data_IF_553968266733
#
_entry.id   IF_553968266733
#
_cell.length_a   1.000
_cell.length_b   1.000
_cell.length_c   1.000
_cell.angle_alpha   90.00
_cell.angle_beta   90.00
_cell.angle_gamma   90.00
#
_symmetry.space_group_name_H-M   'P 1'
#
loop_
_entity.id
_entity.type
_entity.pdbx_description
1 polymer ?
#
# COMPACT_ATOMS: atom_id res chain seq x y z
N UNK A 1 4.70 -42.32 28.74
CA UNK A 1 5.79 -41.47 29.24
C UNK A 1 4.95 -40.84 30.83
N UNK A 2 6.05 -40.31 31.97
CA UNK A 2 5.56 -39.78 32.74
C UNK A 2 5.80 -38.17 32.71
N UNK A 3 4.80 -38.05 33.42
CA UNK A 3 4.75 -36.66 33.93
C UNK A 3 5.41 -35.87 33.44
N UNK A 4 4.82 -34.83 32.35
CA UNK A 4 5.81 -34.08 31.26
C UNK A 4 5.86 -32.59 31.91
N UNK A 5 5.04 -32.50 33.14
CA UNK A 5 5.31 -31.03 33.91
C UNK A 5 6.27 -31.55 35.10
N UNK A 6 6.59 -32.43 35.14
CA UNK A 6 7.49 -32.60 36.21
C UNK A 6 9.27 -32.20 35.89
N UNK A 7 9.43 -31.19 36.35
CA UNK A 7 10.81 -30.48 36.09
C UNK A 7 12.32 -32.04 36.33
N UNK A 8 13.14 -31.83 35.11
CA UNK A 8 13.90 -33.26 35.41
C UNK A 8 14.85 -33.03 33.93
N UNK A 9 16.13 -33.48 34.20
CA UNK A 9 17.27 -33.83 33.35
C UNK A 9 16.52 -34.39 31.97
N UNK A 10 16.49 -33.77 31.23
CA UNK A 10 16.30 -35.04 29.81
C UNK A 10 17.54 -35.29 28.69
N UNK A 11 17.21 -36.16 27.75
CA UNK A 11 18.11 -36.12 26.47
C UNK A 11 17.26 -36.15 25.37
N UNK A 12 16.26 -35.86 25.54
CA UNK A 12 15.62 -36.49 24.50
C UNK A 12 14.40 -34.75 23.91
N UNK A 13 13.66 -35.05 24.93
CA UNK A 13 13.31 -33.18 24.61
C UNK A 13 12.96 -32.71 26.07
N UNK A 14 12.53 -30.90 25.84
CA UNK A 14 12.21 -30.00 26.35
C UNK A 14 10.82 -29.41 26.29
N UNK A 15 10.03 -28.81 27.17
CA UNK A 15 8.81 -28.10 26.96
C UNK A 15 9.23 -27.11 27.38
N UNK A 16 9.08 -26.04 26.98
CA UNK A 16 8.98 -24.23 27.32
C UNK A 16 7.49 -24.07 27.31
N UNK A 17 7.39 -23.33 28.46
CA UNK A 17 6.13 -22.65 28.63
C UNK A 17 6.04 -20.74 28.70
N UNK A 18 5.13 -20.26 27.95
CA UNK A 18 5.45 -18.78 28.45
C UNK A 18 3.83 -18.53 29.25
N UNK A 19 4.00 -18.04 30.27
CA UNK A 19 2.68 -18.19 31.33
C UNK A 19 2.33 -16.90 31.41
N UNK A 20 1.16 -16.28 31.90
CA UNK A 20 0.78 -15.29 32.25
C UNK A 20 0.76 -14.42 33.90
N UNK A 21 0.91 -13.76 34.34
CA UNK A 21 0.51 -13.48 35.66
C UNK A 21 -0.33 -14.04 36.41
N UNK A 22 -1.58 -14.35 35.82
CA UNK A 22 -2.48 -15.20 36.64
C UNK A 22 -2.36 -16.67 35.89
N UNK A 23 -1.29 -17.36 35.88
CA UNK A 23 -1.10 -19.29 35.44
C UNK A 23 -0.97 -19.31 34.14
N UNK A 24 -2.16 -18.82 33.46
CA UNK A 24 -2.34 -19.15 32.02
C UNK A 24 -1.30 -19.79 31.07
N UNK A 25 -1.47 -20.49 30.27
CA UNK A 25 -0.32 -20.72 29.53
C UNK A 25 -0.78 -19.94 28.09
N UNK A 26 0.43 -19.51 27.54
CA UNK A 26 -0.22 -18.59 26.28
C UNK A 26 0.59 -18.70 24.90
N UNK A 27 1.98 -19.57 25.59
CA UNK A 27 2.86 -19.88 24.57
C UNK A 27 3.57 -21.05 24.93
N UNK A 28 3.98 -22.00 23.80
CA UNK A 28 4.80 -23.56 24.14
C UNK A 28 5.47 -23.85 23.03
N UNK A 29 6.80 -24.13 23.66
CA UNK A 29 7.82 -24.53 22.39
C UNK A 29 8.36 -25.60 22.99
N UNK A 30 8.60 -26.57 22.42
CA UNK A 30 9.25 -27.89 22.16
C UNK A 30 10.23 -28.02 21.19
N UNK A 31 11.48 -28.63 22.08
CA UNK A 31 12.59 -29.07 21.35
C UNK A 31 12.37 -30.54 21.94
N UNK A 32 12.88 -31.20 20.67
CA UNK A 32 12.95 -32.41 20.61
C UNK A 32 13.44 -32.95 19.48
N UNK A 33 14.68 -34.85 19.56
CA UNK A 33 15.65 -34.95 18.43
C UNK A 33 14.83 -34.89 17.34
N UNK A 34 13.77 -35.33 16.95
CA UNK A 34 13.10 -35.65 15.84
C UNK A 34 11.50 -34.75 16.03
N UNK A 35 10.84 -34.76 14.74
CA UNK A 35 10.00 -34.71 14.94
C UNK A 35 8.50 -35.10 15.84
N UNK A 36 8.61 -36.83 15.34
CA UNK A 36 7.58 -37.23 16.07
C UNK A 36 7.85 -37.27 17.45
N UNK A 37 8.57 -37.04 18.09
CA UNK A 37 8.88 -36.91 19.24
C UNK A 37 8.43 -35.68 20.16
N UNK A 38 8.79 -34.17 19.28
CA UNK A 38 8.41 -33.06 19.26
C UNK A 38 6.56 -32.64 19.47
N UNK A 39 6.10 -33.73 18.28
CA UNK A 39 4.62 -33.88 18.49
C UNK A 39 4.22 -34.35 19.40
N UNK A 40 4.50 -35.88 19.99
CA UNK A 40 4.40 -36.63 20.84
C UNK A 40 4.18 -35.35 22.45
N UNK A 41 5.35 -35.02 22.92
CA UNK A 41 5.16 -34.00 23.58
C UNK A 41 4.50 -33.20 23.32
N UNK A 42 4.33 -32.51 22.55
CA UNK A 42 3.65 -31.57 22.49
C UNK A 42 2.06 -31.73 22.90
N UNK A 43 1.55 -32.79 22.06
CA UNK A 43 0.25 -33.10 22.61
C UNK A 43 0.10 -33.70 23.98
N UNK A 44 0.65 -34.47 24.37
CA UNK A 44 0.87 -34.70 25.96
C UNK A 44 1.16 -33.67 26.99
N UNK A 45 2.24 -32.55 26.46
CA UNK A 45 1.78 -31.20 27.31
C UNK A 45 0.64 -30.33 27.65
N UNK A 46 -0.28 -30.52 26.37
CA UNK A 46 -1.38 -29.98 26.10
C UNK A 46 -2.72 -30.89 27.25
N UNK A 47 -2.26 -32.03 26.44
CA UNK A 47 -3.92 -32.88 27.62
C UNK A 47 -3.37 -32.88 28.94
N UNK A 48 -2.50 -33.13 29.88
CA UNK A 48 -2.15 -32.79 31.03
C UNK A 48 -2.50 -31.83 31.77
N UNK A 49 -2.04 -30.21 30.82
CA UNK A 49 -2.24 -29.23 31.26
C UNK A 49 -4.31 -28.93 31.15
N UNK A 50 -4.70 -29.60 30.65
CA UNK A 50 -6.55 -29.11 29.96
C UNK A 50 -6.38 -28.04 29.21
N UNK A 51 -5.49 -28.18 28.06
CA UNK A 51 -5.47 -27.20 26.70
C UNK A 51 -6.47 -28.08 25.83
N UNK A 52 -7.16 -27.41 24.97
CA UNK A 52 -7.89 -27.94 23.59
C UNK A 52 -6.71 -27.52 22.48
N UNK A 53 -6.43 -28.61 21.66
CA UNK A 53 -5.49 -27.99 20.74
C UNK A 53 -5.74 -26.96 19.89
N UNK A 54 -6.90 -26.85 19.55
CA UNK A 54 -7.54 -25.76 18.85
C UNK A 54 -7.39 -24.28 19.56
N UNK A 55 -7.32 -24.34 20.61
CA UNK A 55 -7.10 -23.10 21.43
C UNK A 55 -5.64 -22.48 20.99
N UNK A 56 -4.60 -23.01 20.27
CA UNK A 56 -3.09 -22.56 19.81
C UNK A 56 -2.82 -23.01 18.67
N UNK A 57 -1.86 -22.47 18.34
CA UNK A 57 -1.85 -22.24 16.78
C UNK A 57 -0.33 -22.80 16.45
N UNK A 58 0.26 -23.38 15.93
CA UNK A 58 1.56 -23.85 15.07
C UNK A 58 2.37 -22.79 14.29
N UNK A 59 3.29 -22.00 15.12
CA UNK A 59 3.91 -20.46 14.27
C UNK A 59 5.25 -20.86 13.86
N UNK A 60 5.99 -21.88 14.53
CA UNK A 60 6.98 -22.40 14.07
C UNK A 60 7.14 -24.02 13.90
N UNK A 61 7.76 -24.46 12.89
CA UNK A 61 7.96 -25.90 13.14
C UNK A 61 9.41 -25.84 12.32
N UNK A 62 10.76 -27.03 12.26
CA UNK A 62 11.46 -27.39 12.11
C UNK A 62 13.18 -27.09 12.84
N UNK A 63 13.98 -27.63 12.36
CA UNK A 63 15.07 -28.37 12.44
C UNK A 63 15.71 -26.32 12.74
N UNK A 64 16.21 -26.33 14.12
CA UNK A 64 17.12 -25.84 14.64
C UNK A 64 18.38 -25.67 14.08
N UNK A 65 19.20 -24.85 14.26
CA UNK A 65 21.36 -25.12 14.75
C UNK A 65 21.01 -24.94 15.90
N UNK A 66 22.10 -26.02 16.46
CA UNK A 66 22.74 -25.71 18.15
C UNK A 66 24.19 -26.16 17.90
N UNK A 67 24.84 -26.20 17.40
CA UNK A 67 26.10 -25.97 16.61
C UNK A 67 26.65 -25.38 18.14
N UNK A 68 27.17 -26.30 18.83
CA UNK A 68 28.52 -25.55 19.99
C UNK A 68 27.41 -24.77 20.89
N UNK A 69 26.15 -25.68 21.37
CA UNK A 69 25.00 -25.66 22.32
C UNK A 69 25.54 -26.69 23.25
N UNK A 70 25.80 -27.18 24.72
CA UNK A 70 25.57 -28.21 25.30
C UNK A 70 24.52 -28.34 25.91
N UNK A 71 23.73 -27.82 26.09
CA UNK A 71 22.03 -27.91 26.88
C UNK A 71 21.88 -26.70 26.07
N UNK A 72 19.69 -26.84 26.17
CA UNK A 72 19.11 -26.26 25.75
C UNK A 72 18.12 -25.50 27.71
N UNK A 73 18.28 -24.54 27.82
CA UNK A 73 17.21 -24.07 29.23
C UNK A 73 16.83 -23.02 29.34
N UNK A 74 16.16 -22.40 30.39
CA UNK A 74 15.55 -20.93 30.46
C UNK A 74 16.73 -19.88 30.46
N UNK A 75 17.80 -20.30 30.80
CA UNK A 75 19.12 -20.13 30.60
C UNK A 75 19.77 -19.59 29.58
N UNK A 76 19.69 -20.97 29.02
CA UNK A 76 20.19 -20.50 27.50
C UNK A 76 19.56 -20.06 26.59
N UNK A 77 18.33 -20.15 26.47
CA UNK A 77 17.31 -19.21 26.12
C UNK A 77 16.83 -17.91 26.48
N UNK A 78 17.87 -17.27 26.42
CA UNK A 78 17.80 -15.36 27.08
C UNK A 78 17.01 -15.03 26.49
N UNK A 79 17.26 -14.94 24.79
CA UNK A 79 16.37 -13.96 24.02
C UNK A 79 14.94 -14.71 24.23
N UNK A 80 14.88 -15.94 23.85
CA UNK A 80 13.17 -16.10 23.93
C UNK A 80 12.25 -15.92 25.01
N UNK A 81 13.49 -15.94 26.67
CA UNK A 81 12.70 -15.27 27.83
C UNK A 81 12.81 -13.43 27.57
N UNK A 82 13.71 -12.85 26.79
CA UNK A 82 13.21 -10.96 26.80
C UNK A 82 12.19 -11.17 25.86
N UNK A 83 11.85 -12.01 24.88
CA UNK A 83 10.80 -11.43 23.98
C UNK A 83 9.30 -11.89 24.46
N UNK A 84 9.23 -13.17 25.06
CA UNK A 84 8.35 -13.23 26.12
C UNK A 84 8.12 -12.74 27.42
N UNK A 85 8.56 -11.62 28.31
CA UNK A 85 9.07 -10.59 29.23
C UNK A 85 8.66 -9.64 28.32
N UNK A 86 8.49 -9.42 27.12
CA UNK A 86 8.00 -7.75 26.47
C UNK A 86 6.78 -8.29 26.58
N UNK A 87 6.29 -9.34 25.72
CA UNK A 87 4.87 -9.71 26.11
C UNK A 87 4.25 -9.74 27.73
N UNK A 88 4.68 -9.78 28.28
CA UNK A 88 3.95 -10.07 29.94
C UNK A 88 3.83 -10.96 30.37
N UNK A 89 4.80 -12.03 29.60
CA UNK A 89 5.02 -13.87 29.61
C UNK A 89 5.99 -14.51 30.37
N UNK A 90 5.86 -15.21 31.43
CA UNK A 90 6.99 -15.94 31.84
C UNK A 90 7.39 -16.70 31.80
N UNK A 91 8.67 -17.04 30.91
CA UNK A 91 9.44 -18.55 30.61
C UNK A 91 9.59 -18.80 31.45
N UNK A 92 9.19 -20.84 31.68
CA UNK A 92 9.36 -21.44 32.32
C UNK A 92 9.55 -22.62 31.34
N UNK A 93 10.42 -23.76 31.96
CA UNK A 93 11.01 -24.95 31.28
C UNK A 93 10.12 -26.46 32.36
N UNK A 94 9.83 -27.48 31.83
CA UNK A 94 9.82 -28.66 32.29
C UNK A 94 11.19 -28.98 32.43
N UNK A 95 12.41 -28.72 32.49
CA UNK A 95 13.63 -29.46 32.28
C UNK A 95 15.03 -28.76 31.97
N UNK A 96 15.73 -29.68 31.26
CA UNK A 96 17.56 -29.14 30.90
C UNK A 96 17.14 -30.09 29.88
N UNK A 97 17.11 -30.48 28.42
CA UNK A 97 17.65 -30.83 27.74
C UNK A 97 19.58 -30.73 27.43
N UNK A 98 20.08 -31.84 27.70
CA UNK A 98 20.95 -32.11 27.04
C UNK A 98 21.35 -32.48 25.97
N UNK A 99 22.51 -31.93 25.14
CA UNK A 99 22.59 -31.47 23.05
C UNK A 99 23.43 -32.85 22.91
N UNK A 100 24.37 -33.39 24.32
CA UNK A 100 25.82 -34.35 23.77
C UNK A 100 26.20 -35.11 22.08
N UNK A 101 26.54 -33.15 21.99
CA UNK A 101 26.89 -33.03 20.58
C UNK A 101 26.11 -33.08 19.23
N UNK A 102 24.87 -33.01 19.44
CA UNK A 102 24.28 -32.79 18.02
C UNK A 102 24.21 -31.47 17.67
N UNK A 103 24.48 -31.15 16.32
CA UNK A 103 24.50 -29.78 15.80
C UNK A 103 23.12 -29.44 15.81
N UNK A 104 21.57 -30.04 15.23
CA UNK A 104 20.87 -30.08 15.05
C UNK A 104 19.45 -30.54 16.28
N UNK A 105 18.65 -29.81 15.67
CA UNK A 105 17.32 -30.50 16.88
C UNK A 105 15.78 -30.13 16.73
N UNK A 106 14.51 -30.80 16.76
CA UNK A 106 13.63 -30.40 16.30
C UNK A 106 12.48 -29.61 17.27
N UNK A 107 11.98 -28.25 16.76
CA UNK A 107 11.44 -27.37 17.21
C UNK A 107 9.97 -27.57 16.90
N UNK A 108 9.05 -27.05 17.74
CA UNK A 108 7.54 -26.75 17.31
C UNK A 108 7.31 -25.69 18.18
N UNK A 109 6.76 -24.61 17.96
CA UNK A 109 6.35 -23.28 18.63
C UNK A 109 5.10 -23.27 18.34
N UNK A 110 3.75 -23.35 19.18
CA UNK A 110 2.93 -23.08 19.69
C UNK A 110 2.19 -21.77 20.62
N UNK A 111 1.45 -20.81 19.93
CA UNK A 111 0.95 -19.83 20.39
C UNK A 111 -0.76 -19.82 20.88
N UNK A 112 -1.32 -18.99 21.69
CA UNK A 112 -2.60 -19.36 22.24
C UNK A 112 -3.32 -18.08 20.97
N UNK A 113 -4.31 -18.43 20.83
CA UNK A 113 -5.38 -17.47 20.00
C UNK A 113 -5.69 -16.18 20.56
N UNK A 114 -5.51 -15.98 21.87
CA UNK A 114 -6.07 -15.16 22.33
C UNK A 114 -4.27 -13.97 22.74
N UNK A 115 -2.89 -14.45 22.63
CA UNK A 115 -1.53 -14.12 23.19
C UNK A 115 -1.41 -13.59 21.58
N UNK A 116 -1.84 -13.83 20.07
CA UNK A 116 -2.17 -14.25 19.29
C UNK A 116 -2.77 -12.66 18.64
N UNK A 117 -3.92 -12.73 19.49
CA UNK A 117 -4.68 -11.57 19.24
C UNK A 117 -4.81 -9.96 20.03
N UNK A 118 -4.08 -10.12 21.59
CA UNK A 118 -3.62 -9.35 22.25
C UNK A 118 -1.93 -8.79 21.37
N UNK A 119 -1.55 -9.53 20.83
CA UNK A 119 -0.13 -8.72 19.92
C UNK A 119 -0.60 -8.17 19.53
N UNK A 120 -1.80 -8.18 18.30
CA UNK A 120 -2.35 -8.17 17.15
C UNK A 120 -2.81 -6.25 17.16
N UNK A 121 -2.81 -6.00 18.33
CA UNK A 121 -3.22 -4.47 19.00
C UNK A 121 -1.70 -3.59 18.71
N UNK A 122 -0.66 -4.10 18.74
CA UNK A 122 0.41 -3.69 19.10
C UNK A 122 1.64 -3.68 18.23
N UNK A 123 1.45 -4.75 16.84
CA UNK A 123 1.96 -4.61 15.72
C UNK A 123 1.82 -3.44 14.89
N UNK A 124 2.55 -2.09 15.12
CA UNK A 124 2.42 -1.23 13.92
C UNK A 124 2.38 -1.52 12.74
N UNK A 125 1.64 -1.91 12.36
CA UNK A 125 1.78 -1.57 10.69
C UNK A 125 2.30 -0.26 10.17
N UNK A 126 3.69 -0.28 9.77
CA UNK A 126 4.24 0.39 9.74
C UNK A 126 3.60 0.73 8.20
N UNK A 127 2.69 2.16 8.30
CA UNK A 127 2.31 2.31 6.67
C UNK A 127 3.70 3.77 6.13
N UNK A 128 3.87 3.00 5.33
CA UNK A 128 4.61 3.86 4.56
C UNK A 128 4.47 4.30 3.40
N UNK A 129 4.30 5.93 2.97
CA UNK A 129 3.91 6.01 1.45
C UNK A 129 5.29 6.68 1.51
N UNK A 130 6.14 6.64 -0.21
CA UNK A 130 6.67 7.20 0.05
C UNK A 130 6.89 7.71 -1.49
N UNK A 131 7.48 9.02 -2.17
CA UNK A 131 7.11 9.63 -3.50
C UNK A 131 8.26 9.88 -3.69
N UNK A 132 9.38 8.83 -4.46
CA UNK A 132 10.08 9.22 -4.81
C UNK A 132 9.97 9.51 -7.06
N UNK A 133 10.53 10.25 -7.54
CA UNK A 133 10.71 10.89 -8.34
C UNK A 133 12.12 10.30 -9.40
N UNK A 134 12.78 9.47 -8.68
CA UNK A 134 14.22 9.39 -9.38
C UNK A 134 14.11 8.61 -10.67
N UNK A 135 13.11 7.92 -10.90
CA UNK A 135 12.97 7.12 -12.08
C UNK A 135 12.23 7.43 -13.12
N UNK A 136 11.60 8.59 -13.05
CA UNK A 136 10.84 9.42 -13.90
C UNK A 136 11.56 10.59 -14.58
N UNK A 137 11.65 10.59 -16.03
CA UNK A 137 12.23 12.02 -17.13
C UNK A 137 11.41 12.74 -16.89
N UNK A 138 11.30 13.61 -15.60
CA UNK A 138 10.53 15.14 -15.27
C UNK A 138 11.49 15.61 -15.08
N UNK A 139 11.46 17.28 -15.76
CA UNK A 139 12.36 18.25 -15.02
C UNK A 139 12.10 18.61 -13.46
N UNK A 140 13.53 19.06 -12.87
CA UNK A 140 13.32 19.59 -11.94
C UNK A 140 12.46 20.14 -11.37
N UNK A 141 12.09 21.08 -11.99
CA UNK A 141 11.14 22.49 -11.74
C UNK A 141 10.06 21.62 -11.31
N UNK A 142 9.75 20.65 -11.77
CA UNK A 142 8.31 20.43 -11.81
C UNK A 142 8.10 19.20 -10.77
N UNK A 143 9.57 18.26 -10.60
CA UNK A 143 9.54 17.36 -9.57
C UNK A 143 9.33 18.21 -8.22
N UNK A 144 9.86 18.99 -8.23
CA UNK A 144 10.16 20.12 -6.64
C UNK A 144 8.79 20.43 -6.18
N UNK A 145 7.90 20.84 -7.04
CA UNK A 145 6.49 21.10 -7.43
C UNK A 145 5.72 19.99 -6.92
N UNK A 146 5.73 18.89 -7.12
CA UNK A 146 5.11 17.68 -7.04
C UNK A 146 5.66 16.83 -5.92
N UNK A 147 6.71 16.77 -5.28
CA UNK A 147 7.62 16.57 -4.26
C UNK A 147 6.07 17.24 -2.84
N UNK A 148 5.60 18.10 -3.12
CA UNK A 148 4.32 18.28 -2.41
C UNK A 148 3.80 17.71 -1.91
N UNK A 149 3.45 16.50 -2.95
CA UNK A 149 2.32 15.47 -2.43
C UNK A 149 2.56 14.57 -1.60
N UNK A 150 3.78 14.70 -0.92
CA UNK A 150 4.05 13.57 0.21
C UNK A 150 3.30 14.39 1.31
N UNK A 151 3.13 15.58 1.35
CA UNK A 151 2.57 15.70 2.61
C UNK A 151 0.63 15.27 3.03
N UNK A 152 0.21 14.49 1.95
CA UNK A 152 -0.90 13.40 1.80
C UNK A 152 -1.96 14.15 2.23
N UNK A 153 -1.73 16.02 1.53
CA UNK A 153 -2.93 16.69 2.00
C UNK A 153 -3.77 16.86 0.75
N UNK A 154 -5.10 17.45 0.78
CA UNK A 154 -6.03 17.95 -0.34
C UNK A 154 -5.68 18.68 -0.92
N UNK A 155 -5.42 18.44 -2.24
CA UNK A 155 -4.43 19.29 -3.59
C UNK A 155 -5.18 19.66 -4.38
N UNK A 156 -5.08 20.72 -5.00
CA UNK A 156 -5.75 21.43 -6.35
C UNK A 156 -4.12 21.63 -6.99
N UNK A 157 -4.36 20.80 -8.35
CA UNK A 157 -3.17 21.07 -9.27
C UNK A 157 -3.80 21.91 -10.64
N UNK A 158 -3.01 22.65 -11.18
CA UNK A 158 -3.39 23.56 -11.93
C UNK A 158 -2.08 22.97 -12.76
N UNK A 159 -2.69 22.23 -13.99
CA UNK A 159 -1.89 21.16 -14.73
C UNK A 159 -1.97 21.75 -15.97
N UNK A 160 -1.12 22.91 -16.04
CA UNK A 160 -1.28 23.72 -18.00
C UNK A 160 -0.34 22.89 -18.29
N UNK A 161 0.70 21.84 -18.23
CA UNK A 161 1.59 21.19 -18.56
C UNK A 161 1.15 19.94 -18.86
N UNK A 162 0.13 19.69 -18.67
CA UNK A 162 -0.50 18.48 -19.42
C UNK A 162 0.11 16.69 -18.72
N UNK A 163 0.26 17.08 -17.97
CA UNK A 163 1.31 15.36 -17.06
C UNK A 163 0.46 14.55 -17.08
N UNK A 164 0.53 13.52 -17.57
CA UNK A 164 -0.70 11.95 -17.26
C UNK A 164 -0.35 11.76 -15.43
N UNK A 165 -0.54 12.97 -14.45
CA UNK A 165 -0.61 12.35 -13.10
C UNK A 165 -0.86 10.60 -12.58
N UNK A 166 -2.00 10.57 -13.07
CA UNK A 166 -2.02 9.47 -12.88
C UNK A 166 -1.30 7.94 -13.06
N UNK A 167 -0.56 7.79 -14.01
CA UNK A 167 0.36 6.93 -14.71
C UNK A 167 1.66 7.66 -13.80
N UNK A 168 1.96 8.69 -13.27
CA UNK A 168 3.12 9.02 -13.05
C UNK A 168 3.41 9.25 -11.32
N UNK A 169 1.79 8.83 -10.89
CA UNK A 169 1.72 8.63 -9.20
C UNK A 169 1.74 7.09 -9.32
N UNK A 170 1.65 6.47 -9.82
CA UNK A 170 1.72 4.88 -10.25
C UNK A 170 3.05 4.60 -10.25
N UNK A 171 3.98 5.24 -10.72
CA UNK A 171 5.66 5.10 -11.15
C UNK A 171 6.27 5.43 -9.86
N UNK A 172 6.10 6.23 -9.12
CA UNK A 172 6.86 7.13 -8.48
C UNK A 172 6.42 7.04 -6.59
N UNK A 173 4.82 6.57 -6.53
CA UNK A 173 4.63 6.48 -5.12
C UNK A 173 4.76 5.01 -5.08
N UNK A 174 5.43 4.62 -3.99
CA UNK A 174 5.96 3.43 -3.50
C UNK A 174 5.58 3.35 -1.65
N UNK A 175 5.25 2.25 -0.84
CA UNK A 175 5.24 1.90 0.24
C UNK A 175 4.19 0.63 0.34
N UNK A 176 3.68 0.64 1.58
CA UNK A 176 2.64 -0.09 1.76
C UNK A 176 1.19 0.23 3.27
N UNK A 177 -0.09 0.62 3.11
CA UNK A 177 -0.88 0.76 3.31
C UNK A 177 -2.04 -0.01 3.94
N UNK A 178 -2.33 -0.20 4.90
CA UNK A 178 -3.57 -1.44 5.61
C UNK A 178 -5.29 -0.79 5.18
N UNK A 179 -5.50 -1.48 4.44
CA UNK A 179 -7.11 -1.06 3.94
C UNK A 179 -7.87 -2.06 4.91
N UNK A 180 -9.36 -1.74 4.77
CA UNK A 180 -10.03 -2.57 4.93
C UNK A 180 -10.74 -3.54 4.09
N UNK A 181 -10.59 -4.67 3.98
CA UNK A 181 -11.70 -5.67 3.81
C UNK A 181 -12.97 -5.35 3.12
N UNK A 182 -13.48 -4.91 4.27
CA UNK A 182 -14.96 -4.90 4.24
C UNK A 182 -15.06 -3.61 5.49
N UNK A 183 -16.32 -2.80 5.72
CA UNK A 183 -16.95 -2.28 7.01
C UNK A 183 -18.28 -2.68 6.86
N UNK A 184 -18.17 -3.37 8.07
CA UNK A 184 -19.56 -4.07 8.23
C UNK A 184 -20.01 -3.36 9.36
N UNK A 185 -21.57 -2.81 9.12
CA UNK A 185 -22.32 -1.81 9.87
C UNK A 185 -23.96 -2.32 10.45
N UNK A 186 -23.97 -2.80 11.51
CA UNK A 186 -25.92 -3.46 11.82
C UNK A 186 -26.22 -4.33 10.43
N UNK A 187 -25.43 -5.01 10.23
CA UNK A 187 -25.39 -6.40 8.88
C UNK A 187 -25.21 -5.71 7.79
N UNK A 188 -25.45 -4.40 7.32
CA UNK A 188 -24.67 -4.03 5.94
C UNK A 188 -23.13 -4.05 5.62
N UNK A 189 -22.65 -4.86 4.66
CA UNK A 189 -21.24 -4.96 4.27
C UNK A 189 -21.12 -4.32 2.88
N UNK A 190 -20.00 -3.48 3.24
CA UNK A 190 -19.44 -2.50 2.51
C UNK A 190 -18.13 -3.04 1.91
N UNK A 191 -17.60 -3.82 0.32
CA UNK A 191 -16.73 -4.20 0.17
C UNK A 191 -15.48 -3.47 -0.10
N UNK A 192 -14.52 -2.40 0.37
CA UNK A 192 -13.42 -1.45 0.02
C UNK A 192 -12.36 -2.28 -0.75
N UNK A 193 -11.87 -3.53 -0.35
CA UNK A 193 -10.96 -4.08 -1.00
C UNK A 193 -11.69 -4.85 -2.29
N UNK A 194 -10.36 -4.25 -3.80
CA UNK A 194 -11.07 -4.74 -5.11
C UNK A 194 -10.09 -4.81 -5.76
N UNK A 195 -9.60 -5.96 -5.99
CA UNK A 195 -8.44 -6.44 -7.03
C UNK A 195 -8.31 -5.63 -8.63
N UNK A 196 -9.63 -4.75 -9.05
CA UNK A 196 -9.63 -3.94 -9.75
C UNK A 196 -8.44 -2.86 -9.57
N UNK A 197 -8.57 -2.29 -8.35
CA UNK A 197 -8.19 -0.88 -7.73
C UNK A 197 -7.11 -1.24 -6.52
N UNK A 198 -6.68 -2.00 -6.39
CA UNK A 198 -5.77 -3.12 -5.41
C UNK A 198 -4.40 -3.92 -5.65
N UNK A 199 -3.40 -3.73 -5.22
CA UNK A 199 -2.63 -4.64 -5.46
C UNK A 199 -2.21 -5.33 -3.99
N UNK A 200 -2.49 -6.40 -3.64
CA UNK A 200 -2.16 -7.23 -2.51
C UNK A 200 -0.82 -7.35 -2.03
N UNK A 201 -0.14 -7.16 -1.22
CA UNK A 201 1.36 -7.51 -0.67
C UNK A 201 0.94 -8.68 0.54
N UNK A 202 -0.70 -8.93 1.26
CA UNK A 202 -0.75 -9.13 2.80
C UNK A 202 -1.89 -8.95 3.18
N UNK A 203 -1.92 -10.16 3.92
CA UNK A 203 -3.82 -10.23 4.62
C UNK A 203 -4.00 -10.12 6.02
N UNK A 204 -3.87 -9.33 6.85
CA UNK A 204 -4.63 -9.30 8.23
C UNK A 204 -6.03 -9.21 8.39
N UNK A 205 -6.81 -10.77 8.47
CA UNK A 205 -8.05 -10.69 9.35
C UNK A 205 -8.76 -10.06 8.58
N UNK A 206 -9.62 -8.39 8.97
CA UNK A 206 -10.45 -7.77 8.40
C UNK A 206 -9.86 -6.52 7.69
N UNK A 207 -8.64 -6.23 7.18
CA UNK A 207 -7.75 -5.67 6.36
C UNK A 207 -6.46 -6.20 5.51
N UNK A 208 -5.94 -6.03 4.45
CA UNK A 208 -5.35 -5.96 3.10
C UNK A 208 -4.22 -5.18 3.07
N UNK A 209 -3.06 -5.51 3.30
CA UNK A 209 -2.10 -4.77 2.76
C UNK A 209 -1.76 -4.25 1.67
N UNK A 210 -1.77 -3.18 1.06
CA UNK A 210 -1.67 -3.03 -0.46
C UNK A 210 -0.96 -1.95 -0.82
N UNK A 211 -0.06 -1.90 -1.91
CA UNK A 211 0.41 -0.67 -2.58
C UNK A 211 -0.58 0.57 -2.80
N UNK A 212 -0.11 1.88 -1.98
CA UNK A 212 -0.57 2.67 -1.69
C UNK A 212 -1.94 3.27 -2.94
N UNK A 213 -3.13 3.12 -2.42
CA UNK A 213 -4.24 3.12 -3.29
C UNK A 213 -4.13 4.62 -4.68
N UNK A 214 -4.14 4.43 -5.67
CA UNK A 214 -4.32 5.12 -6.42
C UNK A 214 -5.37 5.63 -7.44
N UNK A 215 -6.44 5.69 -6.97
CA UNK A 215 -7.90 5.93 -7.97
C UNK A 215 -8.07 6.78 -8.59
N UNK A 216 -8.13 6.69 -10.17
CA UNK A 216 -8.11 7.74 -11.09
C UNK A 216 -9.46 7.61 -10.95
N UNK A 217 -9.92 8.96 -11.63
CA UNK A 217 -11.34 9.42 -12.36
C UNK A 217 -11.01 10.41 -13.24
N UNK A 218 -11.67 10.54 -14.17
CA UNK A 218 -12.02 11.38 -15.42
C UNK A 218 -13.32 11.74 -15.86
N UNK A 219 -13.55 13.31 -15.44
CA UNK A 219 -15.24 13.36 -15.95
C UNK A 219 -15.29 13.16 -17.90
N UNK A 220 -14.15 13.02 -18.40
CA UNK A 220 -14.49 12.93 -20.21
C UNK A 220 -14.81 11.31 -20.25
N UNK A 221 -14.40 10.85 -19.12
CA UNK A 221 -14.61 8.68 -19.55
C UNK A 221 -15.50 8.57 -18.78
N UNK A 222 -15.88 9.08 -17.66
CA UNK A 222 -16.14 8.25 -16.12
C UNK A 222 -17.51 8.92 -15.77
N UNK A 223 -18.14 8.13 -14.96
CA UNK A 223 -19.47 8.37 -14.71
C UNK A 223 -19.47 8.63 -13.04
N UNK A 224 -20.19 10.09 -12.85
CA UNK A 224 -20.74 9.89 -11.14
C UNK A 224 -20.98 9.50 -10.93
N UNK A 225 -21.96 8.30 -11.37
CA UNK A 225 -22.44 7.04 -10.50
C UNK A 225 -21.05 6.31 -10.04
N UNK A 226 -19.56 6.77 -10.37
CA UNK A 226 -19.23 5.71 -9.46
C UNK A 226 -18.57 5.95 -7.59
N UNK A 227 -19.01 7.24 -8.14
CA UNK A 227 -19.15 7.79 -6.36
C UNK A 227 -20.47 7.35 -5.76
N UNK A 228 -21.55 6.51 -6.27
CA UNK A 228 -22.38 5.63 -5.34
C UNK A 228 -22.42 4.82 -4.52
N UNK A 229 -22.66 4.04 -3.49
CA UNK A 229 -23.01 2.32 -3.24
C UNK A 229 -23.55 1.73 -4.42
N UNK A 230 -22.93 0.98 -4.81
CA UNK A 230 -23.26 -0.39 -6.12
C UNK A 230 -24.05 -1.67 -5.11
N UNK A 231 -25.09 -2.36 -4.96
CA UNK A 231 -25.62 -3.36 -4.29
C UNK A 231 -24.89 -4.39 -5.42
N UNK A 232 -24.70 -5.16 -4.07
CA UNK A 232 -24.28 -6.68 -4.54
C UNK A 232 -24.82 -7.95 -4.64
N UNK A 233 -25.85 -7.79 -3.07
CA UNK A 233 -26.39 -8.57 -2.61
C UNK A 233 -26.93 -8.38 -1.98
N UNK A 234 -28.09 -8.65 -0.74
CA UNK A 234 -28.72 -8.51 -0.05
C UNK A 234 -27.69 -7.97 1.28
N UNK A 235 -28.05 -6.53 1.87
CA UNK A 235 -26.90 -6.07 2.27
C UNK A 235 -25.97 -5.48 2.33
N UNK A 236 -25.16 -6.21 1.23
CA UNK A 236 -23.79 -6.27 0.61
C UNK A 236 -23.51 -5.21 -0.47
N UNK A 237 -22.61 -3.93 -0.17
CA UNK A 237 -22.62 -3.21 -1.65
C UNK A 237 -21.10 -2.92 -1.66
N UNK A 238 -20.62 -2.74 -2.77
CA UNK A 238 -19.35 -2.19 -3.10
C UNK A 238 -18.88 -0.83 -3.02
N UNK A 239 -18.45 -0.37 -2.56
CA UNK A 239 -17.61 0.53 -2.39
C UNK A 239 -17.61 1.35 -3.23
N UNK A 240 -18.22 3.25 -3.24
CA UNK A 240 -17.83 4.10 -4.02
C UNK A 240 -16.15 4.05 -4.33
N UNK A 241 -15.85 4.97 -5.44
CA UNK A 241 -14.23 5.25 -5.64
C UNK A 241 -13.78 6.55 -3.47
N UNK A 242 -13.87 6.66 -3.83
CA UNK A 242 -13.80 7.51 -2.79
C UNK A 242 -12.85 6.85 -1.65
N UNK A 243 -14.21 5.77 -1.28
CA UNK A 243 -13.68 4.86 -0.40
C UNK A 243 -12.82 3.15 -0.95
N UNK A 244 -12.74 3.34 -2.11
CA UNK A 244 -11.51 2.40 -2.67
C UNK A 244 -10.35 3.08 -2.58
N UNK A 245 -10.42 4.48 -2.44
CA UNK A 245 -8.79 5.02 -2.09
C UNK A 245 -8.62 5.66 -1.03
N UNK A 246 -9.02 4.48 -0.03
CA UNK A 246 -8.16 4.40 1.66
C UNK A 246 -6.73 4.48 1.32
N UNK A 247 -6.89 5.28 2.62
CA UNK A 247 -5.50 5.59 2.98
C UNK A 247 -4.34 5.98 1.86
N UNK A 248 -5.11 6.32 0.57
CA UNK A 248 -4.02 6.26 -0.42
C UNK A 248 -5.03 8.13 -1.49
N UNK A 249 -4.69 7.98 -2.53
CA UNK A 249 -4.91 9.14 -3.40
C UNK A 249 -6.09 8.74 -4.38
N UNK A 250 -7.44 9.95 -4.62
CA UNK A 250 -8.30 9.91 -5.21
C UNK A 250 -8.02 11.01 -5.91
N UNK A 251 -7.46 10.60 -7.65
CA UNK A 251 -6.96 12.25 -8.71
C UNK A 251 -8.09 11.71 -9.21
N UNK A 252 -8.79 13.19 -9.63
CA UNK A 252 -9.52 13.60 -10.34
C UNK A 252 -9.69 14.41 -11.24
N UNK A 253 -9.36 14.39 -12.53
CA UNK A 253 -9.22 14.86 -13.74
C UNK A 253 -10.65 16.11 -14.30
N UNK A 254 -10.27 17.19 -13.98
CA UNK A 254 -11.23 18.44 -14.37
C UNK A 254 -13.18 17.76 -13.60
N UNK A 255 -12.67 17.94 -12.47
CA UNK A 255 -14.24 17.26 -11.45
C UNK A 255 -15.13 17.99 -11.70
N UNK A 256 -16.15 17.70 -12.12
CA UNK A 256 -17.69 18.70 -11.98
C UNK A 256 -17.37 19.47 -10.14
N UNK A 257 -17.68 20.31 -10.20
CA UNK A 257 -17.24 20.90 -8.63
C UNK A 257 -17.97 21.00 -7.80
N UNK A 258 -19.68 20.20 -7.94
CA UNK A 258 -19.74 20.10 -7.11
C UNK A 258 -20.07 18.61 -6.54
N UNK A 259 -19.11 17.60 -7.23
CA UNK A 259 -18.87 16.09 -6.55
C UNK A 259 -17.37 16.82 -5.34
N UNK A 260 -16.29 17.65 -5.98
CA UNK A 260 -15.16 18.00 -4.94
C UNK A 260 -15.90 18.86 -3.76
N UNK A 261 -16.76 19.80 -4.10
CA UNK A 261 -17.62 20.21 -3.01
C UNK A 261 -18.21 19.22 -1.97
N UNK A 262 -18.77 18.07 -2.05
CA UNK A 262 -19.05 16.96 -1.61
C UNK A 262 -17.96 16.15 -0.55
N UNK A 263 -17.21 15.42 -1.63
CA UNK A 263 -16.11 14.87 -1.21
C UNK A 263 -15.35 15.79 -0.23
N UNK A 264 -14.63 16.81 0.03
CA UNK A 264 -14.25 17.91 0.78
C UNK A 264 -14.92 18.16 2.33
N UNK A 265 -16.29 17.65 2.09
CA UNK A 265 -17.34 18.42 3.16
C UNK A 265 -17.28 16.70 4.14
N UNK A 266 -17.33 16.02 3.20
CA UNK A 266 -17.24 14.61 4.21
C UNK A 266 -15.66 14.29 4.71
N UNK A 267 -14.81 13.91 4.18
CA UNK A 267 -13.69 14.41 4.62
C UNK A 267 -13.26 15.51 5.99
N UNK A 268 -14.28 16.49 5.78
CA UNK A 268 -13.85 17.53 6.70
C UNK A 268 -14.47 16.79 8.15
N UNK A 269 -15.63 15.44 8.32
CA UNK A 269 -16.22 15.15 9.37
C UNK A 269 -15.70 14.42 9.54
N UNK A 270 -14.65 13.47 8.21
CA UNK A 270 -13.81 12.14 8.78
C UNK A 270 -14.65 10.65 8.79
N UNK A 271 -16.07 11.26 8.83
CA UNK A 271 -17.49 10.11 8.10
C UNK A 271 -18.40 10.61 6.75
N UNK A 272 -18.82 9.43 6.29
CA UNK A 272 -19.62 9.64 5.05
C UNK A 272 -20.95 8.91 5.62
N UNK A 273 -22.40 9.46 5.50
CA UNK A 273 -23.07 9.23 6.74
C UNK A 273 -24.41 8.69 5.04
N UNK A 274 -25.13 7.42 5.34
CA UNK A 274 -25.61 6.98 4.07
C UNK A 274 -26.45 6.11 4.42
N UNK A 275 -27.76 5.81 3.51
CA UNK A 275 -28.97 5.03 3.83
C UNK A 275 -28.78 4.12 3.12
N UNK A 276 -28.50 2.67 3.18
CA UNK A 276 -28.54 1.43 2.69
C UNK A 276 -29.52 0.50 3.20
N UNK A 277 -30.06 0.01 2.27
CA UNK A 277 -31.34 -1.00 2.69
C UNK A 277 -32.59 -0.27 3.83
N UNK A 278 -32.82 0.65 3.84
CA UNK A 278 -33.44 1.85 5.24
C UNK A 278 -32.74 1.89 6.68
N UNK A 279 -31.17 1.64 6.49
CA UNK A 279 -30.82 1.92 7.40
C UNK A 279 -29.82 3.00 7.43
N UNK A 280 -29.32 3.22 8.69
CA UNK A 280 -28.44 4.91 8.28
C UNK A 280 -26.86 3.94 8.80
N UNK A 281 -26.27 4.43 8.17
CA UNK A 281 -25.04 4.13 8.45
C UNK A 281 -23.93 5.12 8.39
N UNK A 282 -22.90 4.75 9.21
CA UNK A 282 -21.68 6.06 8.84
C UNK A 282 -20.11 5.06 8.58
N UNK A 283 -19.94 5.82 7.45
CA UNK A 283 -18.56 5.36 7.60
C UNK A 283 -17.57 5.92 7.53
N UNK A 284 -16.31 5.42 8.08
CA UNK A 284 -14.86 6.43 7.92
C UNK A 284 -14.33 6.75 6.71
N UNK A 285 -14.03 7.64 6.63
CA UNK A 285 -13.13 8.28 5.34
C UNK A 285 -11.65 8.45 5.61
N UNK A 286 -11.12 7.99 5.16
CA UNK A 286 -9.60 8.15 5.04
C UNK A 286 -9.01 8.07 3.87
N UNK A 287 -9.07 9.25 2.91
CA UNK A 287 -8.49 9.36 1.47
C UNK A 287 -7.80 11.02 0.85
N UNK A 288 -6.41 10.96 0.61
CA UNK A 288 -6.63 12.30 -0.17
C UNK A 288 -6.80 12.63 -1.64
N UNK A 289 -7.38 13.85 -1.63
CA UNK A 289 -7.70 14.08 -3.04
C UNK A 289 -6.86 14.79 -3.81
N UNK A 290 -6.76 14.44 -4.95
CA UNK A 290 -5.51 15.44 -5.83
C UNK A 290 -6.98 16.10 -7.26
N UNK A 291 -7.03 17.10 -6.96
CA UNK A 291 -8.10 17.55 -8.11
C UNK A 291 -7.02 18.32 -9.12
N UNK A 292 -7.10 17.58 -10.34
CA UNK A 292 -6.27 17.75 -11.59
C UNK A 292 -7.17 18.67 -12.88
N UNK A 293 -6.23 19.67 -12.70
CA UNK A 293 -7.53 21.04 -13.74
C UNK A 293 -6.56 21.45 -14.37
N UNK A 294 -7.22 22.35 -16.07
CA UNK A 294 -6.49 23.93 -16.07
C UNK A 294 -7.16 24.48 -15.82
N UNK A 295 -8.22 24.67 -15.08
CA UNK A 295 -9.41 25.49 -15.50
C UNK A 295 -9.80 26.13 -13.72
N UNK A 296 -8.73 26.58 -12.99
CA UNK A 296 -8.47 26.34 -11.81
C UNK A 296 -9.98 27.19 -10.65
N UNK A 297 -10.27 28.48 -12.01
CA UNK A 297 -11.53 29.12 -11.44
C UNK A 297 -12.59 28.44 -11.18
N UNK A 298 -12.78 26.89 -12.18
CA UNK A 298 -14.04 26.27 -11.90
C UNK A 298 -14.11 25.32 -10.42
N UNK A 299 -12.90 26.21 -9.33
CA UNK A 299 -13.03 25.47 -8.05
C UNK A 299 -12.92 26.60 -7.27
N UNK A 300 -13.38 27.95 -7.66
CA UNK A 300 -13.27 29.21 -6.56
C UNK A 300 -14.41 29.11 -5.57
N UNK A 301 -13.44 29.60 -4.38
CA UNK A 301 -14.55 29.30 -2.97
C UNK A 301 -13.99 27.74 -2.91
N UNK A 302 -13.87 27.02 -3.33
CA UNK A 302 -13.25 25.23 -2.46
C UNK A 302 -11.62 25.73 -1.73
N UNK A 303 -11.42 25.21 -0.99
CA UNK A 303 -10.42 25.64 -0.07
C UNK A 303 -9.50 24.16 0.11
N UNK A 304 -8.24 24.33 -0.58
CA UNK A 304 -7.33 23.27 -0.70
C UNK A 304 -6.07 23.45 0.51
N UNK A 305 -5.37 23.06 1.00
CA UNK A 305 -4.46 23.06 1.97
C UNK A 305 -3.26 23.39 0.98
N UNK A 306 -3.44 22.40 -0.25
CA UNK A 306 -2.31 22.30 -1.04
C UNK A 306 -2.60 23.05 -2.26
N UNK A 307 -1.61 24.07 -3.08
CA UNK A 307 -2.05 24.40 -5.00
C UNK A 307 -0.45 24.27 -5.21
N UNK A 308 -0.85 23.19 -6.31
CA UNK A 308 0.22 23.19 -7.21
C UNK A 308 0.23 23.95 -8.42
N UNK A 309 1.31 24.62 -9.18
CA UNK A 309 0.70 24.98 -10.05
C UNK A 309 1.95 24.75 -11.10
N UNK A 310 2.09 23.56 -12.19
CA UNK A 310 2.19 23.38 -13.16
C UNK A 310 2.30 24.21 -14.73
N UNK A 311 2.53 25.03 -14.99
CA UNK A 311 2.44 26.02 -15.90
C UNK A 311 3.44 25.37 -17.08
N UNK A 312 2.66 25.85 -18.79
CA UNK A 312 3.46 25.28 -19.63
C UNK A 312 4.80 25.16 -19.68
N UNK A 313 5.75 24.31 -20.58
CA UNK A 313 7.13 24.30 -21.27
C UNK A 313 7.46 25.68 -21.40
N UNK A 314 8.74 25.88 -20.40
CA UNK A 314 9.50 27.26 -21.48
C UNK A 314 10.33 26.44 -22.28
N UNK A 315 10.83 27.53 -23.50
CA UNK A 315 11.46 27.17 -24.48
C UNK A 315 12.95 26.19 -24.43
N UNK A 316 13.55 26.27 -23.32
CA UNK A 316 14.60 25.68 -23.00
C UNK A 316 13.85 24.19 -22.17
N UNK A 317 13.33 24.10 -21.57
CA UNK A 317 12.68 22.79 -21.22
C UNK A 317 11.95 22.00 -22.38
N UNK A 318 10.99 22.39 -23.05
CA UNK A 318 10.37 22.35 -24.51
C UNK A 318 11.37 21.77 -25.40
N UNK A 319 12.12 22.15 -25.54
CA UNK A 319 13.39 21.96 -26.58
C UNK A 319 14.38 20.66 -26.05
N UNK A 320 14.41 20.96 -25.11
CA UNK A 320 15.34 19.69 -24.55
C UNK A 320 14.67 18.04 -24.38
N UNK A 321 13.20 18.22 -23.79
CA UNK A 321 12.51 17.32 -23.62
C UNK A 321 12.01 16.80 -25.37
N UNK A 322 11.35 17.83 -25.89
CA UNK A 322 11.23 17.45 -27.07
C UNK A 322 12.04 16.57 -28.24
N UNK A 323 13.49 16.51 -27.71
CA UNK A 323 14.82 16.31 -28.35
C UNK A 323 15.04 15.37 -27.87
N UNK A 324 14.55 14.62 -26.75
CA UNK A 324 15.14 12.93 -26.19
C UNK A 324 14.07 12.35 -27.01
N UNK A 325 12.59 12.48 -26.91
CA UNK A 325 11.56 11.77 -27.39
C UNK A 325 11.49 11.72 -29.11
N UNK A 326 12.46 13.04 -29.36
CA UNK A 326 12.24 12.68 -31.02
C UNK A 326 13.73 11.76 -31.46
N UNK A 327 14.74 11.87 -30.01
CA UNK A 327 16.30 11.73 -30.61
C UNK A 327 17.03 12.22 -31.30
N UNK A 328 16.91 13.83 -31.59
CA UNK A 328 17.44 14.47 -32.42
C UNK A 328 17.80 16.08 -31.37
N UNK A 329 18.98 16.61 -32.11
CA UNK A 329 18.99 17.84 -31.10
C UNK A 329 18.25 19.20 -31.89
N UNK A 330 16.97 19.34 -31.13
CA UNK A 330 16.19 20.14 -31.75
C UNK A 330 16.69 21.80 -30.68
N UNK A 331 16.68 22.78 -31.73
CA UNK A 331 17.14 24.32 -31.71
C UNK A 331 16.39 25.05 -30.66
N UNK A 332 16.63 25.67 -29.79
CA UNK A 332 15.19 26.26 -29.11
C UNK A 332 15.01 27.54 -29.99
N UNK A 333 15.56 28.32 -31.22
CA UNK A 333 14.86 28.98 -31.71
C UNK A 333 13.68 28.62 -32.89
N UNK A 334 13.76 27.19 -32.70
CA UNK A 334 12.26 26.78 -33.71
C UNK A 334 11.41 26.36 -31.80
N UNK A 335 11.54 26.63 -31.16
CA UNK A 335 9.90 26.24 -29.74
C UNK A 335 9.36 27.68 -30.11
N UNK A 336 9.49 28.97 -30.57
CA UNK A 336 8.61 29.74 -30.49
C UNK A 336 7.70 29.09 -31.50
N UNK A 337 7.43 29.03 -32.92
CA UNK A 337 6.94 28.34 -33.75
C UNK A 337 6.05 27.59 -33.44
N UNK A 338 5.85 26.61 -32.07
CA UNK A 338 5.00 25.99 -31.28
C UNK A 338 4.04 26.79 -30.93
N UNK A 339 2.68 26.59 -31.09
CA UNK A 339 1.42 27.55 -29.88
C UNK A 339 2.11 26.79 -28.80
N UNK A 340 1.40 27.46 -27.74
CA UNK A 340 2.04 27.51 -26.60
C UNK A 340 1.07 26.41 -25.88
N UNK A 341 -0.06 25.98 -26.75
CA UNK A 341 -0.97 24.61 -25.97
C UNK A 341 -0.43 23.48 -26.07
N UNK A 342 0.61 23.54 -27.23
CA UNK A 342 1.62 22.52 -27.41
C UNK A 342 2.80 22.45 -27.07
N UNK A 343 3.00 22.96 -26.05
CA UNK A 343 4.34 23.38 -25.36
C UNK A 343 3.86 22.78 -23.77
N UNK A 344 3.16 21.13 -23.82
CA UNK A 344 3.02 20.65 -22.73
C UNK A 344 3.67 18.57 -23.30
N UNK A 345 3.39 18.32 -22.21
CA UNK A 345 3.76 16.75 -22.32
C UNK A 345 2.71 16.11 -23.20
N UNK A 346 1.60 16.30 -23.36
CA UNK A 346 0.39 15.86 -24.31
C UNK A 346 1.26 16.23 -25.39
N UNK A 347 1.46 17.73 -25.91
CA UNK A 347 1.85 17.77 -27.10
C UNK A 347 3.03 17.38 -27.75
N UNK A 348 4.02 17.36 -26.55
CA UNK A 348 4.99 16.35 -27.38
C UNK A 348 4.63 15.24 -27.77
N UNK A 349 3.99 14.85 -27.33
CA UNK A 349 3.32 13.37 -27.41
C UNK A 349 2.81 13.47 -29.19
N UNK A 350 1.97 14.55 -29.27
CA UNK A 350 1.39 14.44 -30.24
C UNK A 350 2.70 15.22 -31.20
N UNK A 351 3.12 16.07 -31.15
CA UNK A 351 4.67 16.39 -32.27
C UNK A 351 5.20 15.14 -32.60
N UNK A 352 5.74 13.96 -31.62
CA UNK A 352 6.12 12.70 -31.74
C UNK A 352 5.47 12.14 -32.83
N UNK A 353 4.63 11.60 -32.32
CA UNK A 353 3.26 10.73 -33.08
C UNK A 353 3.65 11.50 -34.77
N UNK A 354 2.99 13.01 -35.18
CA UNK A 354 2.82 13.17 -36.48
C UNK A 354 4.44 13.05 -37.00
N UNK A 355 5.48 13.49 -36.47
CA UNK A 355 6.74 13.90 -36.88
C UNK A 355 7.49 12.37 -37.47
N UNK A 356 6.80 11.28 -36.65
CA UNK A 356 7.22 10.05 -37.30
C UNK A 356 6.25 9.60 -38.26
N UNK A 357 4.91 9.91 -38.64
CA UNK A 357 4.14 9.50 -39.42
C UNK A 357 5.02 10.34 -41.43
N UNK A 358 5.38 11.68 -40.51
CA UNK A 358 5.94 12.40 -41.85
C UNK A 358 7.15 11.76 -42.31
N UNK A 359 8.29 11.48 -41.30
CA UNK A 359 9.49 11.23 -41.65
C UNK A 359 8.75 9.57 -42.42
N UNK A 360 8.14 8.55 -42.33
CA UNK A 360 7.64 7.70 -42.85
C UNK A 360 7.36 7.80 -44.58
N UNK A 361 7.06 8.83 -44.99
CA UNK A 361 6.58 9.29 -46.15
C UNK A 361 7.23 10.22 -46.86
N UNK A 362 8.17 10.67 -45.94
CA UNK A 362 9.11 11.90 -46.83
C UNK A 362 10.40 11.73 -46.63
N UNK A 363 11.56 12.05 -47.62
CA UNK A 363 12.94 11.93 -47.47
C UNK A 363 13.46 13.42 -46.97
N UNK A 364 12.86 13.61 -46.09
CA UNK A 364 13.35 15.29 -45.02
C UNK A 364 14.10 14.98 -44.36
N UNK A 365 15.37 16.30 -44.14
CA UNK A 365 15.76 16.37 -42.95
C UNK A 365 15.31 16.29 -41.37
N UNK A 366 15.70 15.35 -40.28
CA UNK A 366 14.89 15.45 -39.20
C UNK A 366 14.50 17.20 -38.80
N UNK A 367 15.01 18.41 -38.62
CA UNK A 367 14.66 19.52 -38.23
C UNK A 367 14.20 20.36 -39.59
N UNK A 368 13.65 20.30 -40.78
CA UNK A 368 12.89 20.32 -41.73
C UNK A 368 11.56 19.78 -41.21
N UNK A 369 11.35 18.10 -40.99
CA UNK A 369 10.86 17.74 -40.74
C UNK A 369 9.61 18.33 -39.69
N UNK A 370 10.22 18.76 -38.49
CA UNK A 370 9.83 19.65 -37.59
C UNK A 370 9.64 20.73 -37.84
N UNK A 371 9.90 21.72 -39.04
CA UNK A 371 9.12 22.54 -39.10
C UNK A 371 8.00 22.99 -39.52
N UNK A 372 7.73 21.63 -40.24
CA UNK A 372 6.17 21.11 -41.08
C UNK A 372 5.52 20.87 -39.89
N UNK A 373 6.03 20.17 -38.92
CA UNK A 373 5.02 19.80 -37.67
C UNK A 373 4.26 20.82 -37.31
N UNK A 374 5.57 21.78 -36.96
CA UNK A 374 5.24 23.34 -36.01
C UNK A 374 3.94 23.34 -37.10
N UNK A 375 4.06 24.13 -38.51
CA UNK A 375 3.13 24.45 -39.43
C UNK A 375 1.91 24.18 -38.95
N UNK A 376 1.99 22.59 -39.34
CA UNK A 376 0.74 22.30 -39.61
C UNK A 376 -0.28 22.38 -37.87
N UNK A 377 0.49 21.61 -36.87
CA UNK A 377 -0.36 22.40 -35.56
C UNK A 377 -0.40 23.58 -34.84
N UNK A 378 -0.05 24.61 -36.03
CA UNK A 378 -0.20 25.80 -36.09
C UNK A 378 -1.39 26.25 -36.66
N UNK A 379 -2.04 25.38 -37.74
CA UNK A 379 -3.08 25.71 -38.41
C UNK A 379 -2.58 25.86 -40.20
N UNK A 380 -1.28 26.29 -39.51
CA UNK A 380 -0.57 27.02 -41.26
C UNK A 380 -0.78 25.78 -42.11
N UNK A 381 -0.69 26.05 -43.64
CA UNK A 381 -1.02 25.56 -44.83
C UNK A 381 0.76 25.29 -44.64
N UNK A 382 1.35 24.15 -45.28
CA UNK A 382 2.60 24.79 -45.39
C UNK A 382 3.40 25.39 -46.74
#
# INVERSE_FOLDING_TARGET
MEDINKPKERDNFVVFAGITRDGQIQFIRVYAIDETLALEALEQFLKENHIHPSDFVVVEQGYEDVEGKEVITTRTEEELSAILARAGLKLVSNGILYLKGRDKIYQITAISRELLESRRDTEEVIEDINLDFSNVSLPEKYTKRLSLLSLMEDTLILNRVELDLSELLKKTISGTVAIPRLLEYDGIIVRVFDEEFHIAKGSYLDKVLVDPPIIHWDAHIDSVEDFSFKKIEENVYSAPLFLKAFSGFLVLTEPPRDLVRMLLKMKKRGEVKVTLDGKRVRLPVNFTIIVDTKYPENYSGLKFPVRINLPPMDDETFSSMLSEALGISVPQDLTPTFPEEYRTFLGIEIITNLWKKLKEKEKKDGIELLREVAAIVSGGVP
#
